data_IF_830359116438
#
_entry.id   IF_830359116438
#
_cell.length_a   1.000
_cell.length_b   1.000
_cell.length_c   1.000
_cell.angle_alpha   90.00
_cell.angle_beta   90.00
_cell.angle_gamma   90.00
#
_symmetry.space_group_name_H-M   'P 1'
#
loop_
_entity.id
_entity.type
_entity.pdbx_description
1 polymer ?
#
# COMPACT_ATOMS: atom_id res chain seq x y z
N UNK A 1 4.35 -4.71 -5.57
CA UNK A 1 3.53 -5.74 -6.68
C UNK A 1 2.51 -5.12 -6.60
N UNK A 2 1.58 -4.77 -7.31
CA UNK A 2 0.24 -4.25 -7.67
C UNK A 2 -0.74 -5.21 -7.16
N UNK A 3 -2.25 -4.98 -6.24
CA UNK A 3 -3.22 -5.85 -6.05
C UNK A 3 -3.32 -6.23 -7.02
N UNK A 4 -3.71 -7.67 -7.52
CA UNK A 4 -4.06 -8.73 -8.94
C UNK A 4 -5.57 -8.28 -8.91
N UNK A 5 -6.25 -8.56 -10.17
CA UNK A 5 -7.17 -8.65 -10.53
C UNK A 5 -7.39 -9.71 -11.06
N UNK A 6 -8.58 -11.46 -9.96
CA UNK A 6 -8.49 -12.26 -10.83
C UNK A 6 -9.30 -12.56 -11.73
N UNK A 7 -9.33 -13.70 -12.64
CA UNK A 7 -9.94 -13.78 -13.83
C UNK A 7 -11.38 -14.13 -13.10
N UNK A 8 -12.41 -13.41 -14.19
CA UNK A 8 -13.69 -13.56 -14.08
C UNK A 8 -14.13 -12.52 -12.93
N UNK A 9 -13.38 -12.10 -12.20
CA UNK A 9 -14.03 -10.27 -11.52
C UNK A 9 -13.68 -9.30 -12.24
N UNK A 10 -14.37 -7.94 -11.59
CA UNK A 10 -14.28 -6.93 -12.25
C UNK A 10 -13.71 -6.15 -11.16
N UNK A 11 -12.78 -5.54 -10.96
CA UNK A 11 -12.32 -4.50 -9.94
C UNK A 11 -13.44 -3.11 -9.84
N UNK A 12 -13.98 -2.75 -8.85
CA UNK A 12 -14.62 -1.32 -8.61
C UNK A 12 -13.50 -0.24 -8.71
N UNK A 13 -11.98 -0.82 -8.34
CA UNK A 13 -11.08 0.44 -9.07
C UNK A 13 -10.97 1.67 -7.87
N UNK A 14 -11.44 1.37 -6.41
CA UNK A 14 -11.34 2.08 -5.19
C UNK A 14 -10.44 2.44 -5.21
N UNK A 15 -9.90 2.06 -4.72
CA UNK A 15 -8.26 2.17 -4.16
C UNK A 15 -7.10 1.35 -5.12
N UNK A 16 -5.99 2.53 -5.38
CA UNK A 16 -4.68 2.17 -5.38
C UNK A 16 -3.53 1.18 -4.85
N UNK A 17 -4.01 0.18 -4.29
CA UNK A 17 -3.15 -0.81 -3.17
C UNK A 17 -1.92 -1.70 -4.05
N UNK A 18 -0.70 -1.50 -3.44
CA UNK A 18 0.26 -2.55 -3.61
C UNK A 18 1.37 -2.75 -2.29
N UNK A 19 1.76 -3.93 -2.33
CA UNK A 19 3.23 -4.17 -1.80
C UNK A 19 4.52 -3.71 -1.95
N UNK A 20 5.38 -3.73 -1.30
CA UNK A 20 6.75 -3.55 -1.33
C UNK A 20 7.60 -4.33 -0.70
N UNK A 21 8.58 -5.08 -1.54
CA UNK A 21 9.08 -6.60 -1.12
C UNK A 21 10.55 -5.33 -0.66
N UNK A 22 10.60 -5.19 0.79
CA UNK A 22 11.88 -4.40 1.02
C UNK A 22 13.42 -5.51 0.69
N UNK A 23 13.23 -6.43 0.86
CA UNK A 23 14.67 -7.21 0.20
C UNK A 23 15.22 -6.77 -1.14
N UNK A 24 13.92 -6.76 -1.92
CA UNK A 24 13.90 -6.50 -3.54
C UNK A 24 14.44 -4.63 -3.61
N UNK A 25 14.23 -3.83 -2.95
CA UNK A 25 13.87 -2.81 -3.14
C UNK A 25 14.57 -1.93 -2.15
N UNK A 26 14.73 -2.20 -0.71
CA UNK A 26 15.83 -1.97 0.34
C UNK A 26 14.99 -0.34 1.19
N UNK A 27 13.54 -0.66 0.68
CA UNK A 27 12.65 0.18 1.39
C UNK A 27 11.79 -0.17 1.74
N UNK A 28 11.04 0.15 2.67
CA UNK A 28 9.81 -0.23 3.11
C UNK A 28 8.60 0.45 2.85
N UNK A 29 7.59 0.10 3.24
CA UNK A 29 6.43 0.85 2.88
C UNK A 29 6.15 2.31 3.18
N UNK A 30 6.41 1.68 5.15
CA UNK A 30 6.93 3.37 5.52
C UNK A 30 7.61 4.18 4.67
N UNK A 31 8.50 3.74 3.97
CA UNK A 31 9.62 4.87 4.07
C UNK A 31 9.18 5.72 2.87
N UNK A 32 8.49 4.77 2.19
CA UNK A 32 7.89 5.65 0.97
C UNK A 32 6.70 6.27 1.54
N UNK A 33 5.74 5.97 2.01
CA UNK A 33 4.61 6.81 2.61
C UNK A 33 5.24 8.40 3.19
N UNK A 34 6.70 7.88 4.17
CA UNK A 34 6.68 9.42 4.13
C UNK A 34 8.01 10.07 3.58
N UNK A 35 8.27 9.45 2.18
CA UNK A 35 8.51 10.28 1.04
C UNK A 35 7.88 10.88 0.16
N UNK A 36 6.38 9.88 0.51
CA UNK A 36 5.15 11.18 -0.41
C UNK A 36 4.77 12.00 0.42
N UNK A 37 4.90 11.57 1.45
CA UNK A 37 4.00 12.56 2.70
C UNK A 37 4.91 14.34 2.67
N UNK A 38 6.29 14.11 2.40
CA UNK A 38 7.61 15.62 2.32
C UNK A 38 7.08 15.92 1.11
N UNK A 39 6.69 15.53 0.06
CA UNK A 39 5.91 15.79 -0.92
C UNK A 39 4.38 16.12 -1.28
N UNK A 40 3.87 16.52 -0.14
CA UNK A 40 2.84 16.44 0.13
C UNK A 40 1.89 15.87 -0.57
N UNK A 41 1.92 14.28 -0.79
CA UNK A 41 1.00 13.50 -1.48
C UNK A 41 0.64 12.52 -0.27
N UNK A 42 -0.65 12.88 0.23
CA UNK A 42 -1.27 11.06 0.84
C UNK A 42 -0.99 10.21 0.39
N UNK A 43 -0.65 9.36 1.03
CA UNK A 43 -0.35 7.78 1.09
C UNK A 43 -0.84 7.08 2.70
N UNK A 44 -1.78 6.16 2.40
CA UNK A 44 -1.45 5.58 3.67
C UNK A 44 -1.11 3.84 4.02
N UNK A 45 -1.14 3.64 5.12
CA UNK A 45 -1.07 1.95 5.32
C UNK A 45 -1.93 1.15 4.85
N UNK A 46 -1.92 -0.18 4.56
CA UNK A 46 -2.95 -0.99 3.63
C UNK A 46 -4.00 -1.30 5.94
N UNK A 47 -5.18 -1.20 5.65
CA UNK A 47 -6.11 -1.67 6.78
C UNK A 47 -5.21 -2.61 7.27
N UNK A 48 -5.11 -2.07 8.75
CA UNK A 48 -4.56 -2.80 9.87
C UNK A 48 -5.70 -4.30 10.10
N UNK A 49 -4.89 -5.48 10.50
CA UNK A 49 -5.88 -6.95 10.30
C UNK A 49 -6.78 -6.49 11.71
N UNK A 50 -7.91 -7.16 11.89
CA UNK A 50 -8.48 -7.07 13.46
C UNK A 50 -8.02 -7.74 14.53
N UNK A 51 -7.64 -8.54 14.30
CA UNK A 51 -6.64 -9.17 15.43
C UNK A 51 -5.20 -8.72 15.78
N UNK A 52 -5.29 -7.18 15.39
CA UNK A 52 -4.23 -6.70 15.60
C UNK A 52 -4.42 -5.46 16.15
N UNK A 53 -5.86 -5.10 16.40
CA UNK A 53 -6.45 -3.91 16.71
C UNK A 53 -6.73 -4.09 18.37
N UNK A 54 -6.97 -3.35 19.24
CA UNK A 54 -6.54 -3.47 20.40
C UNK A 54 -8.06 -4.05 21.63
N UNK A 55 -8.73 -3.50 20.69
CA UNK A 55 -10.31 -4.23 21.07
C UNK A 55 -10.21 -5.72 20.53
N UNK A 56 -9.68 -6.61 20.00
CA UNK A 56 -9.62 -7.19 19.26
C UNK A 56 -8.65 -8.36 20.19
N UNK A 57 -8.09 -7.69 20.86
CA UNK A 57 -6.27 -8.59 21.69
C UNK A 57 -6.76 -10.08 22.24
N UNK A 58 -7.60 -10.00 22.42
CA UNK A 58 -8.50 -11.38 23.53
C UNK A 58 -9.18 -12.34 22.62
N UNK A 59 -9.30 -12.04 21.44
CA UNK A 59 -10.36 -12.73 20.63
C UNK A 59 -9.15 -13.96 19.56
N UNK A 60 -9.44 -15.09 19.85
CA UNK A 60 -8.64 -15.84 18.72
C UNK A 60 -8.54 -15.31 17.23
N UNK A 61 -7.53 -15.62 17.06
CA UNK A 61 -6.95 -15.89 15.70
C UNK A 61 -6.77 -16.89 14.78
N UNK A 62 -7.46 -17.15 14.00
CA UNK A 62 -7.68 -18.18 13.00
C UNK A 62 -6.95 -17.74 11.75
N UNK A 63 -5.94 -17.96 11.05
CA UNK A 63 -5.32 -17.25 9.78
C UNK A 63 -3.81 -17.77 10.37
N UNK A 64 -3.26 -17.53 8.70
CA UNK A 64 -1.49 -17.90 8.77
C UNK A 64 -0.29 -16.69 8.65
N UNK A 65 -0.90 -15.40 9.09
CA UNK A 65 -0.15 -14.02 9.15
C UNK A 65 -0.36 -13.56 8.02
N UNK A 66 -0.80 -14.41 6.60
CA UNK A 66 -0.97 -13.54 5.27
C UNK A 66 -1.26 -12.21 5.71
N UNK A 67 -2.29 -12.03 6.61
CA UNK A 67 -2.88 -10.08 6.36
C UNK A 67 -1.96 -9.42 7.38
N UNK A 68 -1.42 -9.99 8.06
CA UNK A 68 0.25 -8.97 8.96
C UNK A 68 1.21 -8.56 7.93
N UNK A 69 1.19 -9.86 7.30
CA UNK A 69 2.42 -9.45 6.27
C UNK A 69 1.82 -8.41 4.99
N UNK A 70 0.46 -8.19 4.54
CA UNK A 70 0.04 -7.76 3.60
C UNK A 70 0.33 -5.55 4.13
N UNK A 71 -0.52 -5.65 5.43
CA UNK A 71 -0.43 -4.57 6.35
C UNK A 71 1.04 -4.00 6.85
N UNK A 72 2.26 -5.00 7.29
CA UNK A 72 3.18 -4.55 7.44
C UNK A 72 4.29 -4.15 6.28
N UNK A 73 4.00 -4.33 4.98
CA UNK A 73 4.46 -4.62 3.44
C UNK A 73 3.87 -3.53 2.20
N UNK A 74 2.67 -3.22 2.65
CA UNK A 74 1.47 -2.60 1.66
C UNK A 74 1.12 -1.15 2.41
N UNK A 75 1.01 -0.28 0.64
CA UNK A 75 0.20 0.89 1.22
C UNK A 75 -0.87 0.90 0.21
N UNK A 76 -1.59 2.23 0.34
CA UNK A 76 -2.78 2.90 -0.79
C UNK A 76 -2.05 3.93 -1.07
N UNK A 77 -2.23 4.29 -2.45
CA UNK A 77 -1.63 5.22 -3.41
C UNK A 77 -3.05 5.78 -3.37
N UNK A 78 -2.67 7.06 -3.93
CA UNK A 78 -3.79 8.33 -4.16
C UNK A 78 -4.81 8.22 -5.51
N UNK A 79 -5.60 8.04 -5.55
CA UNK A 79 -6.35 7.06 -5.87
C UNK A 79 -7.79 7.90 -6.33
N UNK A 80 -8.13 9.20 -6.93
CA UNK A 80 -8.83 9.93 -6.57
C UNK A 80 -9.44 10.10 -8.14
N UNK A 81 -10.45 10.44 -8.47
CA UNK A 81 -11.46 10.23 -10.09
C UNK A 81 -10.91 11.54 -10.89
N UNK A 82 -10.56 12.91 -10.25
CA UNK A 82 -9.99 13.40 -10.88
C UNK A 82 -8.62 14.22 -10.19
N UNK A 83 -7.64 13.11 -10.52
CA UNK A 83 -6.16 13.00 -11.01
C UNK A 83 -5.70 13.32 -12.37
N UNK A 84 -4.79 14.41 -12.39
CA UNK A 84 -4.65 14.46 -13.80
C UNK A 84 -3.31 13.69 -13.99
N UNK A 85 -2.59 13.45 -15.31
CA UNK A 85 -1.84 12.67 -15.56
C UNK A 85 -0.51 13.05 -15.05
N UNK A 86 -0.44 14.49 -15.19
CA UNK A 86 0.86 14.90 -14.37
C UNK A 86 0.92 14.43 -12.47
N UNK A 87 0.28 14.82 -11.99
CA UNK A 87 0.00 14.30 -10.48
C UNK A 87 0.09 12.78 -10.43
N UNK A 88 -0.21 11.62 -11.53
CA UNK A 88 -0.20 10.30 -11.39
C UNK A 88 1.46 10.38 -11.94
N UNK A 89 1.74 10.60 -12.80
CA UNK A 89 3.25 10.69 -13.20
C UNK A 89 4.05 11.03 -12.25
N UNK A 90 4.04 12.49 -11.38
CA UNK A 90 5.17 12.48 -10.36
C UNK A 90 5.10 12.05 -8.94
N UNK A 91 3.86 10.91 -8.70
CA UNK A 91 3.46 9.91 -7.75
C UNK A 91 4.68 8.60 -8.70
N UNK A 92 4.34 8.54 -9.67
CA UNK A 92 5.22 7.14 -10.16
C UNK A 92 6.45 7.45 -10.51
N UNK A 93 7.04 8.86 -10.55
CA UNK A 93 8.58 9.10 -10.70
C UNK A 93 9.29 9.25 -9.21
N UNK A 94 8.40 9.58 -8.38
CA UNK A 94 8.73 9.65 -7.12
C UNK A 94 9.50 7.95 -6.60
N UNK A 95 8.06 7.31 -6.53
CA UNK A 95 8.17 5.83 -6.07
C UNK A 95 9.37 5.01 -6.84
N UNK A 96 9.43 5.52 -8.41
CA UNK A 96 10.43 4.65 -8.93
C UNK A 96 11.82 5.40 -9.10
N UNK A 97 11.77 6.33 -8.20
CA UNK A 97 13.20 7.05 -7.95
C UNK A 97 13.69 6.08 -6.72
N UNK A 98 12.90 6.43 -5.54
CA UNK A 98 13.25 5.35 -4.00
C UNK A 98 13.30 4.37 -4.55
N UNK A 99 12.40 3.26 -5.23
CA UNK A 99 13.13 2.04 -5.03
C UNK A 99 13.71 1.55 -6.09
N UNK A 100 14.95 2.48 -7.06
CA UNK A 100 16.07 2.47 -7.59
C UNK A 100 17.39 2.45 -7.22
N UNK A 101 17.26 3.23 -6.32
CA UNK A 101 18.30 4.00 -5.33
C UNK A 101 18.81 3.37 -3.81
#
# INVERSE_FOLDING_TARGET
TFMPEPNGYKSSRWLTTLSIDENITNKSSNEIIELLDKHQIESRPLWKPMHMQPVYKEIPYHGIGFDESLFNSGLCLPSCSDMTSEEQNEIIDLISEAIKG
#
